data_IF_593096953263
#
_entry.id   IF_593096953263
#
_cell.length_a   1.000
_cell.length_b   1.000
_cell.length_c   1.000
_cell.angle_alpha   90.00
_cell.angle_beta   90.00
_cell.angle_gamma   90.00
#
_symmetry.space_group_name_H-M   'P 1'
#
loop_
_entity.id
_entity.type
_entity.pdbx_description
1 polymer ?
#
# COMPACT_ATOMS: atom_id res chain seq x y z
N UNK A 1 14.38 9.85 -2.28
CA UNK A 1 15.20 8.79 -3.08
C UNK A 1 15.33 7.74 -2.21
N UNK A 2 15.21 6.59 -1.82
CA UNK A 2 16.14 5.85 -1.46
C UNK A 2 17.23 4.70 -2.20
N UNK A 3 18.02 4.52 -2.40
CA UNK A 3 18.68 3.49 -3.28
C UNK A 3 18.36 2.16 -2.15
N UNK A 4 17.96 0.67 -2.92
CA UNK A 4 18.58 -0.25 -2.23
C UNK A 4 19.83 -0.45 -2.53
N UNK A 5 20.62 -0.43 -3.46
CA UNK A 5 22.03 -0.66 -3.35
C UNK A 5 22.99 0.53 -3.53
N UNK A 6 23.23 1.56 -3.03
CA UNK A 6 24.08 2.28 -2.74
C UNK A 6 24.82 2.48 -3.09
N UNK A 7 25.76 0.87 -3.05
CA UNK A 7 27.26 1.11 -3.26
C UNK A 7 27.16 0.60 -4.50
N UNK A 8 26.52 0.48 -5.75
CA UNK A 8 26.47 0.56 -7.37
C UNK A 8 26.81 1.55 -7.80
N UNK A 9 26.47 3.16 -7.09
CA UNK A 9 26.30 4.32 -7.35
C UNK A 9 27.79 4.72 -7.76
N UNK A 10 28.70 3.94 -6.56
CA UNK A 10 30.09 4.07 -7.49
C UNK A 10 31.06 4.32 -8.73
N UNK A 11 29.85 3.01 -9.48
CA UNK A 11 30.06 2.87 -11.12
C UNK A 11 29.79 4.02 -11.67
N UNK A 12 28.73 4.69 -11.40
CA UNK A 12 28.47 6.26 -12.29
C UNK A 12 29.67 6.96 -12.40
N UNK A 13 30.63 7.08 -11.95
CA UNK A 13 32.35 7.21 -11.49
C UNK A 13 32.94 6.40 -12.88
N UNK A 14 32.45 5.67 -13.87
CA UNK A 14 32.78 5.36 -15.30
C UNK A 14 32.39 6.45 -15.87
N UNK A 15 31.51 7.15 -16.14
CA UNK A 15 30.50 8.39 -17.19
C UNK A 15 31.67 9.08 -17.30
N UNK A 16 31.88 9.46 -16.15
CA UNK A 16 33.07 10.93 -16.38
C UNK A 16 34.08 10.64 -16.78
N UNK A 17 34.74 9.35 -16.12
CA UNK A 17 36.05 8.30 -17.01
C UNK A 17 35.98 7.93 -18.48
N UNK A 18 34.54 7.67 -19.00
CA UNK A 18 34.62 7.55 -20.53
C UNK A 18 34.68 8.66 -21.04
N UNK A 19 33.81 9.73 -20.49
CA UNK A 19 33.62 11.34 -21.01
C UNK A 19 35.30 11.84 -21.20
N UNK A 20 36.25 11.40 -20.10
CA UNK A 20 37.74 12.10 -20.22
C UNK A 20 37.92 11.32 -21.59
N UNK A 21 37.94 9.54 -21.38
CA UNK A 21 38.88 9.08 -22.75
C UNK A 21 38.27 9.81 -24.18
N UNK A 22 36.72 9.50 -24.42
CA UNK A 22 36.40 10.33 -25.45
C UNK A 22 37.21 11.40 -25.60
N UNK A 23 37.13 12.20 -25.16
CA UNK A 23 37.80 13.60 -25.10
C UNK A 23 39.58 13.41 -25.15
N UNK A 24 40.22 12.87 -24.65
CA UNK A 24 41.10 12.41 -25.11
C UNK A 24 41.66 11.70 -26.27
N UNK A 25 40.84 10.70 -26.61
CA UNK A 25 40.82 10.43 -28.14
C UNK A 25 40.32 11.44 -29.08
N UNK A 26 39.82 12.66 -28.94
CA UNK A 26 39.34 13.24 -29.85
C UNK A 26 40.47 14.22 -30.35
N UNK A 27 41.19 14.51 -29.12
CA UNK A 27 43.15 15.23 -29.19
C UNK A 27 44.15 14.65 -29.77
N UNK A 28 43.90 13.41 -29.51
CA UNK A 28 45.56 12.26 -29.76
C UNK A 28 44.73 12.49 -31.23
N UNK A 29 43.80 12.24 -32.18
CA UNK A 29 43.26 12.35 -33.54
C UNK A 29 43.62 13.79 -34.07
N UNK A 30 43.23 14.77 -33.56
CA UNK A 30 43.70 16.27 -34.32
C UNK A 30 45.25 16.47 -34.49
N UNK A 31 46.09 15.75 -32.91
CA UNK A 31 47.52 15.90 -33.40
C UNK A 31 48.45 15.03 -34.39
N UNK A 32 47.23 14.06 -34.83
CA UNK A 32 48.01 13.12 -35.94
C UNK A 32 47.79 13.74 -37.40
N UNK A 33 46.47 14.66 -37.42
CA UNK A 33 45.95 14.96 -38.59
C UNK A 33 47.21 15.48 -39.41
N UNK A 34 47.69 15.45 -40.42
CA UNK A 34 48.55 16.15 -41.49
C UNK A 34 47.92 17.34 -41.98
N UNK A 35 48.30 18.57 -42.06
CA UNK A 35 47.84 19.38 -42.85
C UNK A 35 48.07 19.26 -43.98
N UNK A 36 46.62 19.30 -44.71
CA UNK A 36 46.99 19.41 -46.08
C UNK A 36 46.15 21.04 -46.39
N UNK A 37 47.01 21.40 -47.42
CA UNK A 37 47.13 23.08 -47.42
C UNK A 37 45.79 23.34 -48.38
N UNK A 38 44.97 22.23 -48.84
CA UNK A 38 43.54 22.39 -49.49
C UNK A 38 42.27 22.40 -48.44
N UNK A 39 42.47 21.89 -47.29
CA UNK A 39 41.11 21.58 -46.51
C UNK A 39 40.72 22.78 -46.28
N UNK A 40 41.15 24.14 -46.04
CA UNK A 40 40.31 25.08 -45.82
C UNK A 40 39.38 25.73 -46.27
N UNK A 41 39.37 25.03 -47.64
CA UNK A 41 38.21 25.24 -48.97
C UNK A 41 37.36 24.29 -48.34
N UNK A 42 37.76 23.02 -48.56
CA UNK A 42 36.54 22.19 -48.14
C UNK A 42 35.71 22.61 -46.62
N UNK A 43 36.53 22.87 -46.05
CA UNK A 43 35.67 23.83 -44.68
C UNK A 43 34.81 24.20 -44.41
N UNK A 44 34.59 25.29 -45.58
CA UNK A 44 33.87 26.46 -45.89
C UNK A 44 32.75 25.58 -46.29
N UNK A 45 32.83 24.75 -46.99
CA UNK A 45 30.95 23.46 -47.75
C UNK A 45 30.68 23.03 -46.44
N UNK A 46 31.36 22.75 -45.93
CA UNK A 46 30.44 22.29 -45.06
C UNK A 46 30.41 22.79 -43.54
N UNK A 47 28.74 23.02 -43.72
CA UNK A 47 27.93 24.20 -42.57
C UNK A 47 27.88 23.68 -41.27
N UNK A 48 27.71 24.15 -40.01
CA UNK A 48 27.99 24.39 -39.00
C UNK A 48 27.03 23.11 -38.30
N UNK A 49 25.66 22.30 -39.54
CA UNK A 49 25.38 21.06 -38.63
C UNK A 49 25.98 19.89 -38.65
N UNK A 50 27.66 19.59 -39.20
CA UNK A 50 27.87 18.96 -39.60
C UNK A 50 28.76 18.16 -38.27
N UNK A 51 28.80 19.27 -37.33
CA UNK A 51 29.71 18.85 -35.89
C UNK A 51 28.94 17.97 -34.91
N UNK A 52 27.53 18.94 -34.87
CA UNK A 52 26.81 18.47 -34.29
C UNK A 52 26.55 16.86 -34.22
N UNK A 53 26.42 16.63 -35.54
CA UNK A 53 25.74 15.16 -35.90
C UNK A 53 26.79 14.15 -35.35
N UNK A 54 27.76 14.75 -35.16
CA UNK A 54 28.93 13.77 -34.62
C UNK A 54 29.12 13.71 -33.75
N UNK A 55 28.54 14.48 -32.29
CA UNK A 55 28.99 14.22 -31.23
C UNK A 55 27.55 13.79 -30.60
N UNK A 56 26.55 13.79 -31.24
CA UNK A 56 25.17 13.68 -30.50
C UNK A 56 25.13 11.79 -30.55
N UNK A 57 25.27 10.94 -31.29
CA UNK A 57 25.00 9.53 -30.79
C UNK A 57 26.25 8.85 -29.55
N UNK A 58 27.47 9.36 -29.70
CA UNK A 58 28.16 9.14 -28.45
C UNK A 58 27.56 10.26 -26.97
N UNK A 59 27.19 11.24 -27.13
CA UNK A 59 26.31 11.94 -25.73
C UNK A 59 24.87 11.13 -25.57
N UNK A 60 24.28 10.86 -26.43
CA UNK A 60 22.90 9.58 -26.15
C UNK A 60 23.48 8.53 -25.83
N UNK A 61 24.73 7.50 -26.24
CA UNK A 61 25.04 6.55 -25.53
C UNK A 61 25.58 6.62 -23.95
N UNK A 62 26.08 8.20 -23.70
CA UNK A 62 26.94 7.87 -22.40
C UNK A 62 25.40 8.36 -22.36
N UNK A 63 24.76 8.91 -22.01
CA UNK A 63 23.64 9.23 -21.56
C UNK A 63 22.47 8.16 -21.00
N UNK A 64 22.72 7.33 -21.52
CA UNK A 64 21.55 5.84 -21.61
C UNK A 64 22.39 5.35 -20.61
N UNK A 65 23.97 4.84 -20.93
CA UNK A 65 24.68 4.25 -19.97
C UNK A 65 24.68 5.02 -18.63
N UNK A 66 24.48 6.26 -18.21
CA UNK A 66 24.58 6.98 -16.79
C UNK A 66 23.07 6.37 -16.61
N UNK A 67 22.23 6.79 -17.26
CA UNK A 67 20.92 6.10 -16.87
C UNK A 67 20.27 4.45 -16.53
N UNK A 68 21.43 4.05 -17.17
CA UNK A 68 21.37 2.31 -16.83
C UNK A 68 22.13 1.82 -15.70
N UNK A 69 23.33 2.40 -15.25
CA UNK A 69 24.20 2.66 -13.85
C UNK A 69 23.12 2.96 -12.68
N UNK A 70 22.54 3.69 -13.04
CA UNK A 70 21.06 4.76 -12.01
C UNK A 70 19.97 3.34 -11.72
N UNK A 71 19.42 2.80 -12.75
CA UNK A 71 18.64 1.96 -12.55
C UNK A 71 19.55 0.73 -12.19
N UNK A 72 20.38 0.18 -12.07
CA UNK A 72 21.12 -1.30 -11.42
C UNK A 72 21.00 -0.84 -10.14
N UNK A 73 21.25 1.09 -9.79
CA UNK A 73 21.34 1.13 -8.05
C UNK A 73 19.95 0.61 -7.25
N UNK A 74 18.96 0.64 -7.99
CA UNK A 74 17.49 0.53 -7.72
C UNK A 74 17.08 1.69 -6.88
N UNK A 75 16.89 2.71 -7.54
CA UNK A 75 15.93 3.80 -7.05
C UNK A 75 14.68 3.30 -6.47
N UNK A 76 14.25 3.69 -5.25
CA UNK A 76 13.17 3.61 -4.44
C UNK A 76 12.43 4.72 -4.90
N UNK A 77 11.08 5.43 -4.83
CA UNK A 77 9.96 6.07 -4.55
C UNK A 77 9.45 5.78 -3.87
N UNK A 78 8.91 6.54 -3.46
CA UNK A 78 7.67 6.25 -2.02
C UNK A 78 6.65 6.85 -3.27
N UNK A 79 6.03 5.99 -3.77
CA UNK A 79 4.12 6.29 -4.46
C UNK A 79 3.17 5.50 -3.56
N UNK A 80 2.26 6.75 -3.89
CA UNK A 80 0.83 6.86 -2.87
C UNK A 80 -0.05 6.11 -3.49
N UNK A 81 0.22 4.48 -3.84
CA UNK A 81 -0.80 3.77 -4.12
C UNK A 81 -2.40 3.82 -3.76
N UNK A 82 -3.19 3.20 -4.57
CA UNK A 82 -4.60 3.14 -3.91
C UNK A 82 -4.35 1.62 -3.15
N UNK A 83 -4.86 1.77 -2.01
CA UNK A 83 -4.40 0.09 -1.07
C UNK A 83 -5.27 -0.97 -1.80
N UNK A 84 -4.93 -1.97 -1.70
CA UNK A 84 -5.74 -3.20 -1.87
C UNK A 84 -7.21 -3.29 -1.01
N UNK A 85 -7.56 -3.51 -1.52
CA UNK A 85 -9.06 -3.65 -0.90
C UNK A 85 -8.78 -3.70 0.78
N UNK A 86 -9.07 -2.52 1.50
CA UNK A 86 -8.74 -2.48 2.62
C UNK A 86 -10.48 -3.16 3.76
N UNK A 87 -10.72 -4.05 4.67
CA UNK A 87 -11.63 -3.70 5.28
C UNK A 87 -11.64 -2.76 6.57
N UNK A 88 -12.30 -2.35 6.95
CA UNK A 88 -12.81 -1.26 8.16
C UNK A 88 -14.10 -2.52 8.66
N UNK A 89 -14.00 -1.97 10.03
CA UNK A 89 -15.06 -2.58 10.68
C UNK A 89 -15.54 -1.23 11.91
N UNK A 90 -16.43 -1.04 11.72
CA UNK A 90 -17.05 -0.27 12.57
C UNK A 90 -18.11 -0.70 13.76
N UNK A 91 -17.19 -0.74 15.11
CA UNK A 91 -17.93 -1.26 15.99
C UNK A 91 -18.65 -0.03 17.46
N UNK A 92 -19.37 -0.09 16.91
CA UNK A 92 -20.78 1.71 17.67
C UNK A 92 -21.51 0.84 18.92
N UNK A 93 -21.05 1.42 20.30
CA UNK A 93 -22.18 1.83 21.11
C UNK A 93 -23.30 1.94 20.66
N UNK A 94 -24.68 1.09 21.10
CA UNK A 94 -26.01 1.06 20.91
C UNK A 94 -26.53 0.88 22.17
N UNK A 95 -25.69 1.28 23.30
CA UNK A 95 -25.93 1.38 25.12
C UNK A 95 -26.74 2.46 24.98
N UNK A 96 -27.66 2.46 26.16
CA UNK A 96 -28.74 3.82 26.77
C UNK A 96 -27.96 4.91 26.96
N UNK A 97 -26.66 4.80 27.61
CA UNK A 97 -25.31 6.19 28.08
C UNK A 97 -25.88 6.69 26.11
N UNK A 98 -25.77 6.30 24.95
CA UNK A 98 -25.63 7.22 23.90
C UNK A 98 -26.87 7.83 23.56
N UNK A 99 -27.89 7.98 24.78
CA UNK A 99 -28.91 9.04 25.36
C UNK A 99 -28.83 9.68 25.26
N UNK A 100 -27.37 10.33 26.10
CA UNK A 100 -27.12 11.70 26.79
C UNK A 100 -26.83 12.84 25.88
N UNK A 101 -27.77 13.85 26.34
CA UNK A 101 -27.74 15.08 25.39
C UNK A 101 -26.67 15.79 25.64
N UNK A 102 -25.81 15.50 26.19
CA UNK A 102 -24.70 16.04 26.18
C UNK A 102 -23.67 16.67 24.57
N UNK A 103 -23.71 15.95 23.80
CA UNK A 103 -23.56 16.05 22.24
C UNK A 103 -24.71 16.33 21.61
N UNK A 104 -24.92 17.48 21.03
CA UNK A 104 -26.21 17.52 20.45
C UNK A 104 -26.20 16.97 19.23
N UNK A 105 -27.68 16.31 18.76
CA UNK A 105 -28.96 16.45 19.52
C UNK A 105 -28.63 15.45 20.69
N UNK A 106 -28.16 14.08 20.20
CA UNK A 106 -27.73 13.33 21.79
C UNK A 106 -26.78 12.49 20.87
N UNK A 107 -26.08 11.59 21.45
CA UNK A 107 -24.94 10.97 21.07
C UNK A 107 -25.26 9.94 20.30
N UNK A 108 -26.32 8.84 20.09
CA UNK A 108 -26.44 8.25 18.92
C UNK A 108 -27.16 8.94 17.70
N UNK A 109 -27.55 10.26 17.57
CA UNK A 109 -27.73 11.22 16.39
C UNK A 109 -26.90 11.75 16.09
N UNK A 110 -25.77 11.66 16.85
CA UNK A 110 -24.57 12.76 16.17
C UNK A 110 -23.48 11.65 16.03
N UNK A 111 -23.49 10.24 16.57
CA UNK A 111 -22.79 9.33 15.80
C UNK A 111 -23.26 9.02 14.56
N UNK A 112 -24.53 8.56 14.51
CA UNK A 112 -25.22 7.93 13.22
C UNK A 112 -25.10 8.85 11.91
N UNK A 113 -25.27 10.45 12.20
CA UNK A 113 -24.73 11.40 11.16
C UNK A 113 -23.15 11.64 10.92
N UNK A 114 -22.14 11.75 12.08
CA UNK A 114 -20.96 11.11 11.89
C UNK A 114 -20.58 9.53 10.84
N UNK A 115 -21.03 8.53 11.14
CA UNK A 115 -20.76 7.82 10.73
C UNK A 115 -21.38 7.59 9.12
N UNK A 116 -22.90 8.11 8.69
CA UNK A 116 -22.75 8.66 7.36
C UNK A 116 -21.72 9.12 6.69
N UNK A 117 -21.52 10.70 7.10
CA UNK A 117 -20.45 11.28 6.78
C UNK A 117 -18.86 10.15 6.30
N UNK A 118 -19.19 9.75 7.33
CA UNK A 118 -17.56 9.12 6.74
C UNK A 118 -17.61 7.86 5.60
N UNK A 119 -19.09 7.13 5.54
CA UNK A 119 -19.01 6.35 4.69
C UNK A 119 -18.79 6.92 3.32
N UNK A 120 -19.90 7.61 2.93
CA UNK A 120 -19.59 8.97 1.91
C UNK A 120 -18.21 9.85 1.44
N UNK A 121 -17.14 10.32 3.08
CA UNK A 121 -16.12 10.07 2.34
C UNK A 121 -14.94 9.21 2.05
N UNK A 122 -15.33 7.85 2.78
CA UNK A 122 -14.70 6.52 1.99
C UNK A 122 -14.27 6.53 0.69
N UNK A 123 -13.07 6.04 0.23
CA UNK A 123 -12.95 5.49 -1.05
C UNK A 123 -13.40 4.60 -1.17
N UNK A 124 -13.15 3.94 -2.88
CA UNK A 124 -14.32 3.16 -3.14
C UNK A 124 -13.71 1.75 -3.54
N UNK A 125 -12.40 2.00 -2.77
CA UNK A 125 -11.75 0.50 -2.47
C UNK A 125 -11.59 0.15 -1.36
N UNK A 126 -12.87 0.94 -0.67
CA UNK A 126 -12.61 0.66 1.40
C UNK A 126 -13.91 -0.48 0.95
N UNK A 127 -13.71 -1.67 2.10
CA UNK A 127 -15.42 -2.19 2.40
C UNK A 127 -15.28 -2.10 4.14
N UNK A 128 -16.84 -1.39 4.24
CA UNK A 128 -16.92 -1.30 5.48
C UNK A 128 -18.07 -2.71 5.85
N UNK A 129 -17.75 -3.18 7.06
CA UNK A 129 -18.43 -3.98 7.94
C UNK A 129 -18.76 -3.09 9.04
N UNK A 130 -20.19 -3.08 9.31
CA UNK A 130 -20.90 -2.62 10.76
C UNK A 130 -21.14 -3.37 11.81
N UNK A 131 -20.69 -3.41 13.06
CA UNK A 131 -21.49 -3.94 14.13
C UNK A 131 -21.54 -2.86 15.04
N UNK A 132 -22.53 -3.35 15.61
CA UNK A 132 -23.18 -2.72 17.04
C UNK A 132 -22.76 -3.80 18.58
N UNK A 133 -22.57 -2.94 19.47
CA UNK A 133 -22.37 -3.67 21.00
C UNK A 133 -23.51 -2.66 21.85
N UNK A 134 -24.48 -3.61 22.56
CA UNK A 134 -24.80 -2.84 24.15
C UNK A 134 -24.45 -3.80 24.78
N UNK A 135 -25.30 -4.93 25.58
CA UNK A 135 -25.74 -5.88 26.35
C UNK A 135 -25.34 -6.89 26.04
N UNK A 136 -25.26 -7.17 24.40
CA UNK A 136 -24.72 -7.92 23.46
C UNK A 136 -24.09 -7.34 22.04
N UNK A 137 -23.23 -7.86 21.36
CA UNK A 137 -22.91 -7.64 19.93
C UNK A 137 -23.27 -8.24 19.23
N UNK A 138 -23.85 -7.97 17.89
CA UNK A 138 -23.95 -8.24 16.54
C UNK A 138 -23.40 -7.55 15.43
N UNK A 139 -23.41 -8.78 14.60
CA UNK A 139 -23.32 -8.20 13.06
C UNK A 139 -24.25 -7.58 12.65
N UNK A 140 -23.90 -6.07 12.18
CA UNK A 140 -25.30 -5.26 11.75
C UNK A 140 -25.28 -5.47 9.85
N UNK A 141 -24.05 -5.46 9.31
CA UNK A 141 -23.60 -5.18 8.16
C UNK A 141 -22.68 -6.16 8.14
N UNK A 142 -22.58 -7.08 7.29
CA UNK A 142 -21.14 -7.52 6.76
C UNK A 142 -20.15 -6.67 5.84
N UNK A 143 -19.01 -7.27 5.83
CA UNK A 143 -18.08 -5.98 4.79
C UNK A 143 -18.46 -5.92 3.42
N UNK A 144 -18.69 -4.95 3.24
CA UNK A 144 -19.35 -4.55 1.51
C UNK A 144 -18.75 -3.19 0.93
N UNK A 145 -19.08 -3.41 -0.47
CA UNK A 145 -18.61 -1.56 -1.02
C UNK A 145 -19.56 -0.43 -1.27
N UNK A 146 -21.27 -1.61 -1.17
CA UNK A 146 -22.51 -0.67 -0.88
C UNK A 146 -22.44 -0.01 0.21
N UNK A 147 -22.52 1.62 -0.33
CA UNK A 147 -22.99 2.71 0.48
C UNK A 147 -24.23 2.67 0.96
N UNK A 148 -25.27 2.24 -0.06
CA UNK A 148 -27.01 1.95 0.57
C UNK A 148 -27.17 1.44 1.85
N UNK A 149 -26.64 0.36 1.46
CA UNK A 149 -26.97 -0.81 2.70
C UNK A 149 -26.23 -0.10 3.96
N UNK A 150 -24.87 0.25 3.86
CA UNK A 150 -24.28 0.85 5.15
C UNK A 150 -24.66 1.95 5.47
N UNK A 151 -25.71 2.49 5.02
CA UNK A 151 -26.52 3.84 5.32
C UNK A 151 -27.66 3.65 5.81
N UNK A 152 -27.98 2.50 5.27
CA UNK A 152 -29.67 1.72 6.01
C UNK A 152 -29.20 0.87 7.08
N UNK A 153 -28.15 0.22 7.26
CA UNK A 153 -27.63 -0.53 8.58
C UNK A 153 -27.91 0.30 9.74
N UNK A 154 -26.97 1.69 9.73
CA UNK A 154 -26.92 2.83 10.31
C UNK A 154 -28.47 2.94 11.00
N UNK A 155 -29.35 3.58 10.28
CA UNK A 155 -30.55 4.29 10.30
C UNK A 155 -31.51 3.00 11.34
N UNK A 156 -30.65 1.67 10.85
CA UNK A 156 -31.33 1.10 12.23
C UNK A 156 -31.34 0.40 13.34
N UNK A 157 -30.07 1.23 13.77
CA UNK A 157 -29.76 1.50 15.15
C UNK A 157 -30.78 1.78 16.59
N UNK A 158 -31.06 0.62 17.24
CA UNK A 158 -31.35 0.33 18.21
C UNK A 158 -31.13 0.14 19.38
N UNK A 159 -31.07 1.13 20.61
CA UNK A 159 -30.81 1.92 22.12
C UNK A 159 -31.47 0.56 22.69
N UNK A 160 -30.21 -0.19 23.10
CA UNK A 160 -30.18 -1.24 23.82
C UNK A 160 -29.35 -1.44 25.33
N UNK A 161 -30.06 -2.09 26.58
CA UNK A 161 -29.33 -2.30 27.65
C UNK A 161 -27.77 -2.41 28.11
N UNK A 162 -26.76 -2.05 28.84
CA UNK A 162 -25.55 -2.73 28.53
C UNK A 162 -24.55 -2.23 27.99
N UNK A 163 -23.45 -2.47 28.41
CA UNK A 163 -22.22 -2.38 27.59
C UNK A 163 -20.95 -3.28 27.78
N UNK A 164 -21.23 -4.04 26.49
CA UNK A 164 -20.64 -4.98 26.30
C UNK A 164 -19.25 -5.08 25.30
N UNK A 165 -18.10 -4.12 25.61
CA UNK A 165 -17.14 -3.33 24.63
C UNK A 165 -16.39 -4.35 24.63
N UNK A 166 -16.15 -5.61 24.99
CA UNK A 166 -15.11 -6.67 24.58
C UNK A 166 -15.91 -7.38 23.67
N UNK A 167 -16.95 -7.94 24.09
CA UNK A 167 -17.79 -8.55 23.17
C UNK A 167 -17.76 -7.80 21.44
N UNK A 168 -18.23 -6.13 21.40
CA UNK A 168 -17.88 -5.56 20.39
C UNK A 168 -16.73 -5.77 19.19
N UNK A 169 -15.62 -5.72 20.41
CA UNK A 169 -14.51 -6.20 19.51
C UNK A 169 -14.45 -7.56 19.20
N UNK A 170 -15.03 -8.66 19.72
CA UNK A 170 -14.67 -9.88 19.64
C UNK A 170 -15.39 -10.05 17.74
N UNK A 171 -16.76 -9.40 17.82
CA UNK A 171 -17.43 -9.49 16.95
C UNK A 171 -16.86 -9.05 15.35
N UNK A 172 -16.33 -7.67 16.14
CA UNK A 172 -15.44 -6.81 14.74
C UNK A 172 -14.49 -7.77 14.30
N UNK A 173 -13.80 -8.47 15.27
CA UNK A 173 -12.20 -9.16 14.79
C UNK A 173 -13.10 -11.00 13.48
N UNK A 174 -14.28 -11.30 14.50
CA UNK A 174 -14.50 -12.17 13.27
C UNK A 174 -15.32 -11.81 11.98
N UNK A 175 -16.00 -10.00 11.90
CA UNK A 175 -15.82 -9.97 10.77
C UNK A 175 -14.69 -9.32 9.47
N UNK A 176 -13.61 -9.11 10.75
CA UNK A 176 -12.03 -9.41 9.64
C UNK A 176 -11.70 -10.62 9.04
N UNK A 177 -11.86 -11.76 10.41
CA UNK A 177 -11.41 -13.26 10.20
C UNK A 177 -12.68 -14.42 10.01
N UNK A 178 -13.25 -14.25 9.34
CA UNK A 178 -14.37 -15.14 9.17
C UNK A 178 -14.28 -16.83 9.40
N UNK A 179 -12.95 -17.09 8.96
CA UNK A 179 -12.77 -18.15 8.67
C UNK A 179 -11.84 -18.56 9.99
N UNK A 180 -11.63 -17.91 11.18
CA UNK A 180 -10.63 -18.27 12.00
C UNK A 180 -11.24 -19.21 12.80
N UNK A 181 -12.76 -18.92 13.12
CA UNK A 181 -13.32 -19.70 14.29
C UNK A 181 -13.37 -18.97 15.50
N UNK A 182 -13.77 -17.82 15.85
CA UNK A 182 -13.63 -17.28 16.68
C UNK A 182 -15.29 -17.49 17.17
N UNK A 183 -15.21 -17.84 18.32
CA UNK A 183 -16.49 -18.60 19.03
C UNK A 183 -17.37 -16.98 19.37
N UNK A 184 -17.81 -16.79 18.19
CA UNK A 184 -18.56 -15.44 18.38
C UNK A 184 -20.11 -15.37 19.57
N UNK A 185 -20.49 -16.70 19.79
CA UNK A 185 -21.57 -17.24 20.05
C UNK A 185 -21.19 -16.91 22.41
N UNK A 186 -19.99 -17.32 22.24
CA UNK A 186 -19.08 -17.71 23.74
C UNK A 186 -18.50 -16.36 24.09
N UNK A 187 -18.10 -15.73 22.66
CA UNK A 187 -17.80 -14.01 23.11
C UNK A 187 -19.30 -13.18 23.33
N UNK A 188 -20.53 -13.44 22.75
CA UNK A 188 -21.23 -12.68 23.05
C UNK A 188 -22.13 -12.71 24.39
N UNK A 189 -22.43 -14.03 24.71
CA UNK A 189 -22.75 -14.24 26.25
C UNK A 189 -22.10 -14.52 27.44
N UNK A 190 -20.72 -14.23 27.22
CA UNK A 190 -19.76 -14.01 28.65
C UNK A 190 -19.43 -15.57 28.76
N UNK A 191 -19.75 -16.87 28.24
CA UNK A 191 -19.13 -17.84 28.45
C UNK A 191 -17.52 -18.08 28.66
N UNK A 192 -16.61 -17.48 29.78
CA UNK A 192 -15.26 -17.35 29.77
C UNK A 192 -14.45 -17.31 28.84
N UNK A 193 -13.91 -16.70 28.40
CA UNK A 193 -12.86 -16.65 27.27
C UNK A 193 -11.68 -17.38 28.23
N UNK A 194 -11.84 -18.94 28.80
CA UNK A 194 -10.27 -19.45 29.37
C UNK A 194 -9.59 -20.39 28.21
N UNK A 195 -8.87 -19.36 27.99
CA UNK A 195 -7.38 -20.30 26.94
C UNK A 195 -6.71 -21.40 27.32
N UNK A 196 -7.28 -21.57 28.92
CA UNK A 196 -5.96 -22.78 29.42
C UNK A 196 -6.43 -23.46 30.52
N UNK A 197 -7.94 -24.18 30.17
CA UNK A 197 -8.04 -25.59 31.24
C UNK A 197 -8.49 -26.83 30.21
N UNK A 198 -7.21 -27.72 30.19
CA UNK A 198 -7.75 -28.91 29.44
C UNK A 198 -8.43 -29.67 30.31
N UNK A 199 -8.59 -29.26 31.75
CA UNK A 199 -9.15 -30.33 32.97
C UNK A 199 -10.41 -29.94 33.35
N UNK A 200 -11.59 -30.16 32.39
CA UNK A 200 -13.18 -29.96 32.35
C UNK A 200 -13.39 -29.93 34.17
N UNK A 201 -13.80 -29.43 34.57
CA UNK A 201 -15.00 -29.52 35.62
C UNK A 201 -16.32 -29.52 34.99
N UNK A 202 -16.69 -30.04 34.98
CA UNK A 202 -18.15 -30.91 34.61
C UNK A 202 -19.28 -29.77 35.76
N UNK A 203 -19.92 -28.27 34.97
CA UNK A 203 -20.83 -27.78 36.05
C UNK A 203 -21.93 -28.57 34.96
N UNK A 204 -22.83 -29.29 35.66
CA UNK A 204 -23.82 -29.89 35.16
C UNK A 204 -24.93 -29.01 34.97
N UNK A 205 -25.37 -27.86 34.50
CA UNK A 205 -26.85 -27.79 34.27
C UNK A 205 -26.90 -26.93 32.48
N UNK A 206 -27.21 -27.86 31.94
CA UNK A 206 -27.66 -27.19 30.83
C UNK A 206 -27.96 -28.45 29.26
N UNK A 207 -29.12 -28.68 29.10
CA UNK A 207 -29.21 -29.90 28.48
C UNK A 207 -28.22 -29.56 27.18
N UNK A 208 -27.67 -30.52 26.89
CA UNK A 208 -26.86 -30.94 26.00
C UNK A 208 -27.60 -31.34 24.57
N UNK A 209 -27.94 -30.42 23.61
CA UNK A 209 -28.68 -30.56 22.22
C UNK A 209 -27.90 -31.70 21.41
N UNK A 210 -28.63 -32.98 21.42
CA UNK A 210 -28.13 -34.06 20.59
C UNK A 210 -27.73 -33.70 19.03
N UNK A 211 -28.23 -32.76 18.64
CA UNK A 211 -27.70 -32.38 17.04
C UNK A 211 -26.47 -32.06 16.70
N UNK A 212 -25.35 -31.56 17.65
CA UNK A 212 -24.18 -31.33 17.63
C UNK A 212 -23.47 -31.77 16.48
N UNK A 213 -23.19 -31.57 15.48
CA UNK A 213 -22.75 -32.23 14.44
C UNK A 213 -21.07 -31.63 15.09
N UNK A 214 -20.12 -32.63 14.60
CA UNK A 214 -18.94 -32.68 15.48
C UNK A 214 -18.50 -31.45 14.93
N UNK A 215 -18.25 -30.06 15.66
CA UNK A 215 -17.57 -29.02 14.64
C UNK A 215 -15.87 -29.31 14.37
N UNK A 216 -15.74 -29.24 12.96
CA UNK A 216 -14.37 -29.20 12.35
C UNK A 216 -13.09 -29.09 13.61
N UNK A 217 -11.92 -29.47 13.92
CA UNK A 217 -11.23 -29.43 14.87
C UNK A 217 -10.37 -28.32 14.50
N UNK A 218 -10.57 -27.77 15.71
CA UNK A 218 -10.22 -25.81 15.99
C UNK A 218 -8.50 -26.31 15.02
N UNK A 219 -8.15 -24.84 14.35
CA UNK A 219 -7.28 -25.07 13.30
C UNK A 219 -6.20 -24.51 14.33
N UNK A 220 -5.13 -25.13 14.32
CA UNK A 220 -3.94 -24.69 15.28
C UNK A 220 -3.91 -23.20 15.15
N UNK A 221 -3.54 -22.99 16.76
CA UNK A 221 -2.89 -21.48 16.79
C UNK A 221 -2.11 -20.77 15.93
N UNK A 222 -2.65 -19.98 15.19
CA UNK A 222 -1.94 -19.30 13.83
C UNK A 222 -0.46 -18.32 15.11
N UNK A 223 0.58 -18.21 14.54
CA UNK A 223 1.57 -17.85 15.50
C UNK A 223 1.52 -16.30 15.22
N UNK A 224 1.61 -15.77 16.37
CA UNK A 224 1.08 -14.13 16.62
C UNK A 224 2.06 -13.28 15.87
N UNK A 225 1.08 -12.70 15.19
CA UNK A 225 1.37 -11.51 14.27
C UNK A 225 2.46 -10.56 15.24
N UNK A 226 3.22 -9.44 14.92
CA UNK A 226 3.74 -8.38 15.10
C UNK A 226 2.40 -6.85 15.10
N UNK A 227 2.11 -6.40 16.45
CA UNK A 227 1.24 -5.63 16.65
C UNK A 227 1.24 -4.80 15.50
N UNK A 228 0.12 -4.77 15.15
CA UNK A 228 -0.44 -3.45 14.06
C UNK A 228 0.18 -3.99 12.93
N UNK A 229 0.59 -5.06 12.31
CA UNK A 229 1.40 -5.75 10.92
C UNK A 229 -0.51 -5.81 9.91
N UNK A 230 -1.01 -6.14 10.31
CA UNK A 230 -2.40 -6.53 9.64
C UNK A 230 -2.49 -5.26 8.92
N UNK A 231 -2.68 -5.23 7.84
CA UNK A 231 -2.30 -4.14 6.81
C UNK A 231 -3.80 -4.09 5.99
N UNK A 232 -4.71 -5.23 5.94
CA UNK A 232 -5.89 -5.50 5.00
C UNK A 232 -7.15 -5.03 5.61
N UNK A 233 -6.98 -4.65 7.25
CA UNK A 233 -8.36 -4.33 8.02
C UNK A 233 -7.66 -3.54 9.06
N UNK A 234 -8.40 -3.13 9.52
CA UNK A 234 -8.50 -2.41 11.06
C UNK A 234 -10.25 -1.95 11.46
N UNK A 235 -10.25 -1.71 13.11
CA UNK A 235 -11.41 -1.80 13.85
C UNK A 235 -11.35 -0.12 13.90
N UNK A 236 -12.39 0.52 14.01
CA UNK A 236 -12.52 1.89 14.85
C UNK A 236 -13.86 1.31 15.74
N UNK A 237 -13.80 1.64 16.93
CA UNK A 237 -14.77 1.05 18.43
C UNK A 237 -14.71 2.45 18.90
N UNK A 238 -16.17 2.55 18.78
CA UNK A 238 -16.63 3.79 19.19
C UNK A 238 -17.20 3.58 20.38
N UNK A 239 -17.36 3.93 21.84
CA UNK A 239 -17.91 3.87 22.64
C UNK A 239 -17.35 5.29 24.14
N UNK A 240 -18.60 5.00 24.88
CA UNK A 240 -18.33 5.59 26.12
C UNK A 240 -17.39 5.13 27.09
N UNK A 241 -16.88 3.68 27.08
CA UNK A 241 -15.99 3.30 27.29
C UNK A 241 -16.33 1.81 28.71
N UNK A 242 -17.47 2.69 29.01
CA UNK A 242 -17.54 2.24 30.68
C UNK A 242 -18.27 0.58 30.32
N UNK A 243 -17.76 -0.72 30.68
CA UNK A 243 -18.03 -1.98 30.51
C UNK A 243 -19.03 -2.35 32.13
N UNK A 244 -20.12 -2.72 31.30
CA UNK A 244 -21.50 -3.19 32.25
C UNK A 244 -21.40 -4.81 32.25
N UNK A 245 -21.01 -5.22 30.97
CA UNK A 245 -21.43 -7.05 30.52
C UNK A 245 -20.40 -7.63 29.85
N UNK A 246 -20.36 -8.28 30.05
CA UNK A 246 -19.37 -9.41 28.90
C UNK A 246 -18.17 -9.36 29.14
N UNK A 247 -17.18 -10.25 28.03
CA UNK A 247 -16.01 -10.02 28.14
C UNK A 247 -15.10 -8.89 28.66
N UNK A 248 -13.74 -8.85 29.22
CA UNK A 248 -13.16 -7.80 29.27
C UNK A 248 -12.56 -7.23 27.55
N UNK A 249 -12.55 -6.31 28.16
CA UNK A 249 -12.07 -5.31 26.71
C UNK A 249 -10.57 -5.64 26.35
N UNK A 250 -9.76 -5.92 27.33
CA UNK A 250 -8.15 -5.91 27.41
C UNK A 250 -8.13 -7.17 26.55
N UNK A 251 -8.57 -8.02 27.20
CA UNK A 251 -8.14 -9.45 26.97
C UNK A 251 -8.39 -9.63 25.41
N UNK A 252 -10.04 -8.81 24.75
CA UNK A 252 -10.60 -8.91 23.89
C UNK A 252 -8.68 -8.21 22.65
N UNK A 253 -8.71 -7.07 23.31
CA UNK A 253 -7.31 -6.49 22.96
C UNK A 253 -6.24 -6.72 22.65
N UNK A 254 -5.84 -7.74 23.20
CA UNK A 254 -4.84 -8.59 23.05
C UNK A 254 -4.89 -9.58 22.17
N UNK A 255 -6.14 -10.50 21.70
CA UNK A 255 -6.46 -11.20 20.58
C UNK A 255 -6.38 -10.37 19.79
N UNK A 256 -6.94 -8.97 19.42
CA UNK A 256 -6.63 -8.22 18.34
C UNK A 256 -5.25 -8.14 17.91
N UNK A 257 -4.32 -7.46 18.64
CA UNK A 257 -2.71 -7.64 19.33
C UNK A 257 -2.29 -8.52 18.41
N UNK A 258 -2.40 -9.70 18.47
CA UNK A 258 -1.57 -11.40 18.29
C UNK A 258 -2.49 -11.86 16.69
N UNK A 259 -3.34 -10.90 16.18
CA UNK A 259 -3.82 -10.84 15.01
C UNK A 259 -3.05 -9.78 14.45
N UNK A 260 -2.15 -8.86 14.81
CA UNK A 260 -1.75 -7.60 14.08
C UNK A 260 -2.82 -6.70 13.95
N UNK A 261 -4.29 -6.70 14.36
CA UNK A 261 -4.84 -6.14 13.93
C UNK A 261 -5.18 -4.04 14.65
N UNK A 262 -5.10 -3.42 14.28
CA UNK A 262 -4.98 -1.84 14.66
C UNK A 262 -6.45 -1.80 14.89
N UNK A 263 -6.77 -1.72 16.25
CA UNK A 263 -8.42 -1.06 17.27
C UNK A 263 -7.88 0.72 17.26
N UNK A 264 -8.18 1.56 16.84
CA UNK A 264 -8.62 2.63 16.59
C UNK A 264 -10.08 3.17 17.75
N UNK A 265 -9.45 3.37 18.71
CA UNK A 265 -10.42 3.79 19.84
C UNK A 265 -10.97 5.07 19.67
N UNK A 266 -12.08 5.68 19.81
CA UNK A 266 -13.02 6.89 19.82
C UNK A 266 -13.85 7.24 20.90
N UNK A 267 -13.23 7.60 21.90
CA UNK A 267 -14.24 7.79 23.64
C UNK A 267 -15.04 8.96 22.95
N UNK A 268 -16.44 8.94 23.00
CA UNK A 268 -17.70 9.82 22.45
C UNK A 268 -17.68 10.36 23.40
N UNK A 269 -18.18 11.70 23.58
CA UNK A 269 -19.21 11.92 24.84
C UNK A 269 -18.03 12.99 25.68
N UNK A 270 -19.21 13.67 26.66
CA UNK A 270 -18.67 14.56 27.47
C UNK A 270 -17.41 14.15 28.95
N UNK A 271 -16.89 15.07 29.53
CA UNK A 271 -15.86 14.43 30.08
C UNK A 271 -16.22 14.98 31.41
N UNK A 272 -17.14 15.78 31.33
CA UNK A 272 -18.23 15.96 32.61
C UNK A 272 -18.87 14.93 33.02
N UNK A 273 -19.43 13.98 31.87
CA UNK A 273 -20.45 13.50 31.92
C UNK A 273 -22.13 13.80 31.81
N UNK A 274 -23.09 13.14 31.73
CA UNK A 274 -24.32 13.90 31.29
C UNK A 274 -25.39 13.12 31.91
N UNK A 275 -26.27 13.76 32.70
CA UNK A 275 -27.28 12.93 33.84
C UNK A 275 -28.60 12.54 32.37
N UNK A 276 -28.34 11.43 32.69
CA UNK A 276 -29.90 10.32 31.84
C UNK A 276 -30.88 10.42 32.46
N UNK A 277 -32.04 10.91 32.40
CA UNK A 277 -33.38 10.65 32.78
C UNK A 277 -33.90 9.81 32.08
N UNK A 278 -34.13 8.45 32.72
CA UNK A 278 -35.28 7.29 32.56
C UNK A 278 -36.31 7.17 33.20
N UNK A 279 -37.52 7.69 32.99
CA UNK A 279 -38.69 7.96 34.03
C UNK A 279 -38.15 8.59 35.09
N UNK A 280 -38.79 7.61 36.45
CA UNK A 280 -38.13 8.30 37.95
C UNK A 280 -36.57 8.05 38.23
N UNK A 281 -36.08 7.29 37.14
CA UNK A 281 -34.53 6.83 37.59
C UNK A 281 -33.50 7.51 36.40
N UNK A 282 -32.86 8.69 37.11
CA UNK A 282 -31.30 8.91 36.88
C UNK A 282 -29.95 8.42 36.99
N UNK A 283 -29.49 8.24 36.27
CA UNK A 283 -28.30 7.84 35.85
C UNK A 283 -27.21 8.87 34.98
N UNK A 284 -25.48 9.10 35.75
CA UNK A 284 -25.12 9.91 35.04
C UNK A 284 -23.74 8.72 34.32
N UNK A 285 -24.04 9.49 32.84
CA UNK A 285 -23.14 8.86 32.18
C UNK A 285 -21.59 9.23 31.79
N UNK A 286 -20.97 8.16 32.47
CA UNK A 286 -19.38 9.44 32.48
C UNK A 286 -18.58 8.26 31.19
N UNK A 287 -17.52 9.04 30.58
CA UNK A 287 -16.43 8.15 29.57
C UNK A 287 -15.26 7.47 30.37
N UNK A 288 -15.48 6.67 29.81
CA UNK A 288 -14.28 5.26 30.57
C UNK A 288 -12.96 5.75 29.45
N UNK A 289 -12.83 6.74 29.42
CA UNK A 289 -11.04 6.94 28.85
C UNK A 289 -9.83 6.21 28.66
N UNK A 290 -9.32 5.88 29.91
CA UNK A 290 -8.25 4.56 30.60
C UNK A 290 -8.58 3.61 29.83
N UNK A 291 -9.69 2.71 29.77
CA UNK A 291 -9.98 1.57 29.42
C UNK A 291 -10.08 1.79 27.43
N UNK A 292 -10.42 2.26 27.10
CA UNK A 292 -10.28 2.92 25.29
C UNK A 292 -8.66 2.81 25.10
N UNK A 293 -7.77 3.92 26.01
CA UNK A 293 -6.46 4.09 25.77
C UNK A 293 -5.74 3.04 25.72
N UNK A 294 -6.19 2.41 26.52
CA UNK A 294 -5.31 0.90 26.98
C UNK A 294 -5.59 -0.57 25.95
N UNK A 295 -6.58 -0.18 25.14
CA UNK A 295 -7.25 -0.64 24.02
C UNK A 295 -6.56 -0.42 22.41
N UNK A 296 -6.27 0.73 22.36
CA UNK A 296 -5.89 1.56 21.69
C UNK A 296 -4.20 0.86 21.45
N UNK A 297 -3.65 1.62 22.39
CA UNK A 297 -2.14 0.85 22.99
C UNK A 297 -1.63 -0.08 22.60
N UNK A 298 -2.77 -1.78 23.50
CA UNK A 298 -2.43 -3.01 23.31
C UNK A 298 -1.83 -3.07 21.52
N UNK A 299 -3.04 -2.77 20.97
CA UNK A 299 -3.23 -2.48 19.16
C UNK A 299 -2.37 -2.31 18.63
N UNK A 300 -1.69 -1.35 18.92
CA UNK A 300 -1.33 -0.35 18.02
C UNK A 300 -1.79 0.74 17.31
N UNK A 301 -2.80 1.05 17.69
CA UNK A 301 -4.18 1.82 17.23
C UNK A 301 -3.99 3.49 17.67
N UNK A 302 -4.84 4.24 17.67
CA UNK A 302 -5.04 5.52 17.66
C UNK A 302 -6.21 5.53 18.76
N UNK A 303 -6.07 6.55 19.82
CA UNK A 303 -6.79 6.95 20.72
C UNK A 303 -7.79 8.25 20.62
N UNK A 304 -8.80 8.72 20.06
CA UNK A 304 -9.39 9.76 20.21
C UNK A 304 -10.09 10.21 20.80
N UNK A 305 -10.96 11.36 21.50
CA UNK A 305 -11.62 11.64 21.90
C UNK A 305 -12.77 12.90 21.41
N UNK A 306 -14.33 12.81 21.47
CA UNK A 306 -14.87 13.59 20.75
C UNK A 306 -16.26 14.25 21.48
N UNK A 307 -15.99 15.21 21.77
CA UNK A 307 -17.44 15.48 22.77
C UNK A 307 -17.93 16.19 21.89
N UNK A 308 -18.16 16.69 20.64
CA UNK A 308 -19.22 16.71 19.47
C UNK A 308 -19.19 16.12 18.17
N UNK A 309 -20.63 15.92 17.39
CA UNK A 309 -20.60 15.16 16.08
C UNK A 309 -19.54 15.88 15.33
N UNK A 310 -19.28 17.13 15.00
CA UNK A 310 -18.60 17.66 14.14
C UNK A 310 -16.99 16.95 14.43
N UNK A 311 -16.44 16.47 15.71
CA UNK A 311 -15.13 16.70 16.56
C UNK A 311 -14.79 14.83 15.82
N UNK A 312 -15.93 14.28 15.90
CA UNK A 312 -16.16 12.77 15.63
C UNK A 312 -16.23 12.32 14.00
N UNK A 313 -17.17 13.56 13.33
CA UNK A 313 -16.68 13.65 12.24
C UNK A 313 -15.60 13.35 10.89
N UNK A 314 -14.84 14.97 11.72
CA UNK A 314 -13.12 15.23 11.66
C UNK A 314 -12.25 13.68 12.01
N UNK A 315 -12.32 13.42 13.26
CA UNK A 315 -11.87 12.08 13.60
C UNK A 315 -11.78 10.76 12.41
N UNK A 316 -13.30 10.45 11.86
CA UNK A 316 -13.23 9.64 10.68
C UNK A 316 -12.81 10.07 9.27
N UNK A 317 -12.82 11.09 8.84
CA UNK A 317 -12.27 11.85 7.74
C UNK A 317 -10.99 11.28 7.81
N UNK A 318 -10.23 12.07 9.22
CA UNK A 318 -8.75 11.73 9.26
C UNK A 318 -8.34 9.97 8.93
N UNK A 319 -9.20 9.35 10.16
CA UNK A 319 -8.66 7.63 9.78
C UNK A 319 -9.41 7.22 7.97
N UNK A 320 -10.22 7.56 7.66
CA UNK A 320 -10.37 7.33 6.11
C UNK A 320 -9.41 7.68 4.97
N UNK A 321 -8.94 8.94 5.50
CA UNK A 321 -7.81 9.08 4.25
C UNK A 321 -6.51 8.37 5.02
N UNK A 322 -6.11 7.57 6.12
CA UNK A 322 -5.33 6.64 6.19
C UNK A 322 -5.32 5.61 5.95
N UNK A 323 -6.59 5.05 5.70
CA UNK A 323 -6.74 3.94 4.90
C UNK A 323 -6.52 3.82 3.78
N UNK A 324 -6.40 4.79 3.00
CA UNK A 324 -7.14 5.39 1.75
C UNK A 324 -5.18 5.75 1.01
N UNK A 325 -4.80 5.67 2.18
CA UNK A 325 -3.29 6.17 0.70
C UNK A 325 -2.25 5.12 1.91
N UNK A 326 -1.81 3.83 1.10
CA UNK A 326 -0.81 3.31 1.47
C UNK A 326 0.61 3.78 0.53
N UNK A 327 1.24 3.88 1.55
CA UNK A 327 2.58 4.77 1.42
C UNK A 327 3.40 3.28 0.70
N UNK A 328 3.66 2.76 -0.37
CA UNK A 328 4.46 1.57 -0.90
C UNK A 328 5.85 2.26 -1.31
N UNK A 329 6.38 2.10 -1.02
CA UNK A 329 8.33 1.46 -1.43
C UNK A 329 8.02 1.12 -2.84
N UNK A 330 7.99 1.70 -3.92
CA UNK A 330 8.07 1.20 -5.38
C UNK A 330 9.54 1.73 -6.01
N UNK A 331 9.58 -0.11 -6.54
CA UNK A 331 11.23 0.49 -7.38
C UNK A 331 10.56 0.94 -8.94
N UNK A 332 11.36 2.23 -8.67
CA UNK A 332 11.03 3.10 -10.00
C UNK A 332 12.22 2.85 -10.91
N UNK A 333 13.16 2.07 -10.79
CA UNK A 333 14.19 1.47 -11.67
C UNK A 333 14.03 1.11 -12.74
N UNK A 334 12.81 0.44 -13.48
CA UNK A 334 12.27 -0.13 -14.54
C UNK A 334 11.93 1.31 -15.19
N UNK A 335 11.35 2.50 -14.50
CA UNK A 335 11.20 3.28 -15.80
C UNK A 335 12.72 3.95 -16.29
N UNK A 336 13.69 4.08 -15.48
CA UNK A 336 15.17 4.42 -15.84
C UNK A 336 15.78 3.60 -16.74
N UNK A 337 15.43 2.03 -16.65
CA UNK A 337 15.75 0.78 -17.78
C UNK A 337 14.91 1.44 -19.16
N UNK A 338 14.15 1.61 -18.94
CA UNK A 338 12.92 1.98 -20.61
C UNK A 338 13.50 2.87 -21.05
N UNK A 339 13.75 4.40 -19.93
CA UNK A 339 14.48 5.38 -20.81
C UNK A 339 15.66 5.40 -21.42
N UNK A 340 16.57 4.21 -20.84
CA UNK A 340 18.00 3.63 -20.80
C UNK A 340 17.86 3.32 -22.06
N UNK A 341 17.09 2.06 -22.25
CA UNK A 341 16.89 1.48 -23.17
C UNK A 341 16.82 2.36 -24.85
N UNK A 342 15.66 3.19 -24.74
CA UNK A 342 15.65 4.11 -25.57
C UNK A 342 16.57 5.03 -26.41
N UNK A 343 17.70 5.49 -25.27
CA UNK A 343 18.49 6.72 -25.66
C UNK A 343 19.72 5.44 -26.16
N UNK A 344 19.82 3.96 -26.08
CA UNK A 344 20.96 3.24 -26.25
C UNK A 344 20.62 2.84 -27.82
N UNK A 345 19.16 2.95 -28.21
CA UNK A 345 18.40 2.16 -29.49
C UNK A 345 18.45 3.26 -30.15
N UNK A 346 18.19 4.81 -30.04
CA UNK A 346 18.11 6.10 -30.19
C UNK A 346 19.93 6.84 -30.92
N UNK A 347 20.72 6.61 -30.28
CA UNK A 347 21.73 6.43 -30.52
C UNK A 347 22.22 5.34 -31.60
N UNK A 348 22.44 4.55 -31.73
CA UNK A 348 22.66 3.32 -32.27
C UNK A 348 21.74 3.45 -33.84
N UNK A 349 20.59 4.13 -33.40
CA UNK A 349 20.00 4.30 -35.13
C UNK A 349 20.61 5.32 -36.08
N UNK A 350 20.98 7.01 -35.02
CA UNK A 350 21.26 7.84 -35.53
C UNK A 350 22.63 7.43 -35.83
N UNK A 351 23.77 7.06 -35.36
CA UNK A 351 24.93 6.11 -35.84
C UNK A 351 25.03 5.55 -37.03
N UNK A 352 24.18 4.93 -36.88
CA UNK A 352 23.78 3.67 -38.33
C UNK A 352 23.18 4.62 -39.61
N UNK A 353 22.30 5.72 -39.66
CA UNK A 353 21.94 6.20 -40.14
C UNK A 353 22.79 7.60 -40.72
N UNK A 354 23.88 8.20 -40.01
CA UNK A 354 24.60 9.28 -40.11
C UNK A 354 26.04 8.63 -40.40
N UNK A 355 26.36 7.23 -40.07
CA UNK A 355 27.98 7.04 -40.53
C UNK A 355 27.76 5.24 -41.50
N UNK A 356 26.49 4.46 -41.70
CA UNK A 356 26.95 3.82 -42.19
C UNK A 356 26.71 4.01 -43.87
N UNK A 357 28.19 4.05 -44.30
CA UNK A 357 28.03 4.15 -45.81
C UNK A 357 27.65 2.61 -46.11
N UNK A 358 26.95 2.41 -47.50
CA UNK A 358 26.69 1.07 -47.54
C UNK A 358 28.24 1.13 -48.77
N UNK A 359 28.67 0.10 -48.82
CA UNK A 359 30.02 -0.30 -49.61
C UNK A 359 29.51 -0.53 -50.88
N UNK A 360 29.84 0.32 -51.96
CA UNK A 360 29.61 0.37 -53.47
C UNK A 360 29.84 -1.57 -53.67
N UNK A 361 28.89 -2.06 -54.05
CA UNK A 361 28.80 -3.67 -54.71
C UNK A 361 29.72 -3.59 -55.19
N UNK A 362 30.89 -3.91 -56.08
CA UNK A 362 31.59 -3.56 -57.17
C UNK A 362 33.00 -3.48 -56.68
N UNK A 363 33.38 -4.94 -56.88
CA UNK A 363 35.04 -5.20 -57.09
C UNK A 363 34.85 -6.80 -57.30
N UNK A 364 34.19 -7.44 -57.63
CA UNK A 364 34.14 -8.89 -58.21
C UNK A 364 34.43 -9.13 -59.58
N UNK A 365 34.42 -8.37 -60.78
CA UNK A 365 34.00 -8.53 -61.98
C UNK A 365 35.30 -8.89 -62.50
N UNK A 366 36.58 -7.52 -61.68
CA UNK A 366 37.87 -7.25 -62.16
C UNK A 366 38.95 -8.61 -62.06
N UNK A 367 38.42 -9.92 -61.51
CA UNK A 367 39.63 -10.33 -61.64
C UNK A 367 39.56 -11.81 -62.71
N UNK A 368 38.34 -12.44 -63.43
CA UNK A 368 38.27 -12.60 -64.42
C UNK A 368 39.09 -12.87 -65.88
N UNK A 369 39.44 -11.27 -65.82
CA UNK A 369 39.95 -11.22 -67.35
C UNK A 369 41.44 -11.24 -67.39
N UNK A 370 42.36 -11.56 -66.71
CA UNK A 370 43.64 -11.15 -66.29
C UNK A 370 44.58 -12.98 -66.71
N UNK A 371 42.99 -13.56 -66.53
CA UNK A 371 43.81 -15.28 -67.00
C UNK A 371 43.76 -15.48 -68.40
N UNK A 372 43.02 -14.79 -69.53
CA UNK A 372 42.53 -15.60 -70.52
C UNK A 372 43.67 -14.58 -71.76
N UNK A 373 45.25 -14.26 -71.37
CA UNK A 373 45.93 -13.41 -72.18
C UNK A 373 47.61 -14.35 -71.87
N UNK A 374 47.87 -15.52 -71.40
CA UNK A 374 48.76 -15.91 -71.68
C UNK A 374 49.02 -17.28 -71.87
N UNK A 375 48.67 -17.22 -73.32
CA UNK A 375 48.40 -18.75 -74.00
C UNK A 375 48.03 -18.38 -75.79
N UNK A 376 49.83 -18.06 -76.63
CA UNK A 376 49.58 -18.09 -77.92
C UNK A 376 51.11 -18.24 -78.07
N UNK A 377 50.69 -19.92 -78.80
CA UNK A 377 52.19 -20.21 -78.88
C UNK A 377 52.77 -19.56 -80.41
N UNK A 378 54.18 -19.36 -80.23
CA UNK A 378 55.54 -18.77 -81.35
C UNK A 378 55.34 -20.37 -82.00
N UNK A 379 54.87 -20.22 -83.35
CA UNK A 379 55.50 -21.20 -84.28
C UNK A 379 56.63 -20.60 -85.02
N UNK A 380 58.02 -21.03 -85.64
CA UNK A 380 58.77 -20.99 -85.98
C UNK A 380 58.40 -21.18 -87.78
N UNK A 381 59.04 -20.50 -88.10
CA UNK A 381 59.59 -20.95 -90.00
C UNK A 381 60.54 -19.89 -90.22
N UNK A 382 61.84 -20.76 -90.45
CA UNK A 382 62.52 -20.95 -90.95
C UNK A 382 62.92 -20.55 -92.72
N UNK A 383 63.65 -19.83 -92.74
CA UNK A 383 64.93 -19.99 -94.03
C UNK A 383 65.09 -18.94 -94.67
#
# INVERSE_FOLDING_TARGET
>A
MRFLWPDLLWFTLLVPALVGAYMYALRRRRRGAVRYASLSLVRGALGPGQQWRRHLPPALLLAGFALALIAMARPMATVTLPSDFTTLVLAIDVSRSMRAADVAPDRITAAQDAAKAFIESLPRNVRLGIATFAGTAAVVQAPTENREDMVAAIDRFELQRGTATGSGLLVALSILFPDDGIDVESAVFGAGFSRNNPQGGTSASGGASLDRKAAPPPKAPKRPMPVGSYKRGAIILMSDGRRTTGPDPIEAAKLAAERGVKVHTVAFGSKDGAPISLGTWSFYAMVDEETLKQVAKITGGQFFTASSGDELKKIYENLGTEFALERRDTEVGALFAVVSLLLLVLSGALSALWFHRPRPAGSLRDTRMRHANVDKPMNARAS
#
